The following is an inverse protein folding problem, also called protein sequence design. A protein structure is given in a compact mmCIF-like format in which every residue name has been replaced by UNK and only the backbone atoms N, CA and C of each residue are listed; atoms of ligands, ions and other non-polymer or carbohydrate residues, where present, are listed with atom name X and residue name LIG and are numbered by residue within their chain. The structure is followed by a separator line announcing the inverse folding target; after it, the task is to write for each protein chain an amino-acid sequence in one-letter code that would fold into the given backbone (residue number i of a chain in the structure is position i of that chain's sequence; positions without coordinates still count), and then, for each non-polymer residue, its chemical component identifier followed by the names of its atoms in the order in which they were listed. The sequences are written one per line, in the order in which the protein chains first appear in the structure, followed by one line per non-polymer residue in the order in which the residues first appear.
data_IF_399712945029
#
_entry.id   IF_399712945029
#
_cell.length_a   1.000
_cell.length_b   1.000
_cell.length_c   1.000
_cell.angle_alpha   90.00
_cell.angle_beta   90.00
_cell.angle_gamma   90.00
#
_symmetry.space_group_name_H-M   'P 1'
#
loop_
_entity.id
_entity.type
_entity.pdbx_description
1 polymer ?
#
# COMPACT_ATOMS: atom_id res chain seq x y z
N UNK A 1 -25.12 48.20 4.80
CA UNK A 1 -24.52 47.44 3.67
C UNK A 1 -22.65 47.37 3.54
N UNK A 2 -22.28 47.11 4.52
CA UNK A 2 -20.56 46.99 4.46
C UNK A 2 -20.03 45.63 3.73
N UNK A 3 -19.46 46.62 2.40
CA UNK A 3 -18.67 45.46 1.52
C UNK A 3 -17.36 45.01 2.19
N UNK A 4 -17.28 44.24 2.51
CA UNK A 4 -15.89 42.90 2.10
C UNK A 4 -14.82 43.61 1.29
N UNK A 5 -14.18 44.83 1.04
CA UNK A 5 -13.42 45.10 0.42
C UNK A 5 -12.07 44.83 0.94
N UNK A 6 -12.05 43.36 0.20
CA UNK A 6 -10.36 42.50 0.54
C UNK A 6 -9.21 43.08 -0.62
N UNK A 7 -7.80 43.76 0.36
CA UNK A 7 -7.24 44.13 0.15
C UNK A 7 -6.34 43.29 -1.32
N UNK A 8 -6.35 43.19 -2.61
CA UNK A 8 -6.18 42.54 -3.75
C UNK A 8 -4.22 41.73 -3.15
N UNK A 9 -4.01 42.51 -2.25
CA UNK A 9 -2.40 41.54 -2.00
C UNK A 9 -2.77 40.72 -0.58
N UNK A 10 -3.68 40.89 0.15
CA UNK A 10 -4.28 39.91 0.40
C UNK A 10 -4.95 38.71 0.69
N UNK A 11 -5.81 38.61 -0.17
CA UNK A 11 -6.33 37.28 -1.71
C UNK A 11 -4.98 37.20 -2.18
N UNK A 12 -3.92 37.73 -2.78
CA UNK A 12 -3.06 37.43 -3.80
C UNK A 12 -2.13 36.44 -1.89
N UNK A 13 -1.95 36.71 -1.27
CA UNK A 13 -1.00 35.91 -0.20
C UNK A 13 -1.72 34.74 0.40
N UNK A 14 -3.16 35.30 0.48
CA UNK A 14 -3.79 33.84 0.54
C UNK A 14 -4.10 32.87 -0.48
N UNK A 15 -3.98 32.91 -1.91
CA UNK A 15 -3.73 32.08 -2.59
C UNK A 15 -2.35 31.90 -2.71
N UNK A 16 -1.44 32.24 -2.57
CA UNK A 16 -0.27 31.44 -2.58
C UNK A 16 0.00 30.91 -1.71
N UNK A 17 -0.41 30.65 -0.35
CA UNK A 17 -0.61 29.93 0.70
C UNK A 17 -1.33 28.43 0.42
N UNK A 18 -2.43 28.97 0.07
CA UNK A 18 -3.34 27.87 -0.56
C UNK A 18 -2.61 27.35 -1.79
N UNK A 19 -2.18 27.39 -2.69
CA UNK A 19 -1.10 26.67 -3.44
C UNK A 19 -0.35 25.73 -3.17
N UNK A 20 0.74 26.54 -2.14
CA UNK A 20 2.03 25.75 -1.43
C UNK A 20 1.43 24.67 -0.39
N UNK A 21 0.31 24.73 0.16
CA UNK A 21 -0.48 23.97 1.17
C UNK A 21 -0.91 22.86 0.33
N UNK A 22 -1.60 22.86 -0.91
CA UNK A 22 -2.06 21.73 -1.92
C UNK A 22 -0.56 21.04 -2.51
N UNK A 23 0.19 22.01 -3.01
CA UNK A 23 1.47 21.42 -3.86
C UNK A 23 2.24 20.46 -3.11
N UNK A 24 2.12 20.55 -1.65
CA UNK A 24 2.95 19.98 -0.56
C UNK A 24 1.91 19.00 -0.18
N UNK A 25 0.47 18.90 -0.17
CA UNK A 25 -0.31 17.61 -0.01
C UNK A 25 -0.47 16.81 -1.18
N UNK A 26 0.06 17.09 -2.17
CA UNK A 26 -0.23 16.36 -3.70
C UNK A 26 1.65 15.35 -3.23
N UNK A 27 2.28 16.08 -3.19
CA UNK A 27 3.96 15.66 -2.57
C UNK A 27 3.55 14.77 -2.00
N UNK A 28 2.99 14.96 -0.40
CA UNK A 28 3.13 13.69 0.53
C UNK A 28 2.23 12.65 -0.15
N UNK A 29 0.80 12.73 -0.95
CA UNK A 29 0.26 11.55 -1.49
C UNK A 29 1.36 10.45 -2.33
N UNK A 30 1.72 11.46 -3.08
CA UNK A 30 2.72 10.27 -3.78
C UNK A 30 3.53 9.80 -3.32
N UNK A 31 3.95 10.69 -1.92
CA UNK A 31 5.14 10.08 -1.17
C UNK A 31 4.42 8.12 -0.44
N UNK A 32 5.23 7.67 -0.82
CA UNK A 32 5.15 6.02 -0.22
C UNK A 32 5.09 5.83 1.02
N UNK A 33 4.07 5.43 1.71
CA UNK A 33 4.53 5.15 3.21
C UNK A 33 6.14 5.01 3.67
N UNK A 34 6.71 5.80 4.50
CA UNK A 34 8.26 5.39 4.87
C UNK A 34 8.25 5.01 5.92
N UNK A 35 8.01 3.64 6.35
CA UNK A 35 8.31 2.71 7.64
C UNK A 35 10.18 3.17 7.49
N UNK A 36 10.78 3.93 7.85
CA UNK A 36 12.56 3.78 8.36
C UNK A 36 12.87 2.69 8.83
N UNK A 37 13.59 2.06 8.58
CA UNK A 37 14.24 0.93 9.38
C UNK A 37 15.22 1.89 10.40
N UNK A 38 15.62 1.48 11.44
CA UNK A 38 16.39 1.60 12.61
C UNK A 38 18.14 1.91 11.68
N UNK A 39 18.13 1.50 10.99
CA UNK A 39 19.60 1.86 10.23
C UNK A 39 19.43 2.65 9.11
N UNK A 40 18.26 3.35 8.34
CA UNK A 40 18.18 4.03 7.53
C UNK A 40 17.43 3.85 6.57
N UNK A 41 17.30 2.18 6.30
CA UNK A 41 17.30 1.39 5.08
C UNK A 41 15.49 1.35 4.72
N UNK A 42 15.15 1.30 3.80
CA UNK A 42 14.02 1.31 3.16
C UNK A 42 13.39 -0.35 3.74
N UNK A 43 12.18 -0.30 4.35
CA UNK A 43 11.64 -1.65 5.02
C UNK A 43 11.26 -2.28 3.65
N UNK A 44 10.97 -3.47 3.98
CA UNK A 44 10.18 -4.16 2.86
C UNK A 44 8.58 -3.78 2.61
N UNK A 45 8.28 -3.44 1.50
CA UNK A 45 6.90 -3.10 0.82
C UNK A 45 6.02 -4.11 -0.16
N UNK A 46 4.98 -3.78 0.17
CA UNK A 46 3.54 -4.24 -1.03
C UNK A 46 3.05 -3.36 -1.36
N UNK A 47 2.73 -3.01 -2.87
CA UNK A 47 2.43 -2.16 -3.65
C UNK A 47 1.07 -2.42 -3.82
N UNK A 48 0.09 -1.94 -2.42
CA UNK A 48 -1.12 -2.43 -2.66
C UNK A 48 -2.37 -1.46 -3.04
N UNK A 49 -1.86 -0.39 -3.90
CA UNK A 49 -2.86 0.62 -4.57
C UNK A 49 -2.54 0.20 -6.27
N UNK A 50 -1.15 -0.52 -6.30
CA UNK A 50 -1.01 -1.23 -7.22
C UNK A 50 -1.88 -2.93 -7.58
N UNK A 51 -2.01 -3.32 -6.39
CA UNK A 51 -2.49 -4.78 -6.37
C UNK A 51 -4.14 -4.54 -6.86
N UNK A 52 -4.60 -2.97 -6.20
CA UNK A 52 -6.60 -2.59 -6.62
C UNK A 52 -6.05 -1.81 -8.31
N UNK A 53 -5.26 -1.82 -8.39
CA UNK A 53 -5.21 -1.15 -9.78
C UNK A 53 -5.49 -2.05 -10.82
N UNK A 54 -5.12 -3.58 -10.45
CA UNK A 54 -5.36 -4.77 -11.41
C UNK A 54 -6.22 -5.21 -10.69
N UNK A 55 -7.17 -5.20 -9.70
CA UNK A 55 -8.20 -6.41 -9.66
C UNK A 55 -9.22 -5.60 -10.07
N UNK A 56 -9.62 -4.16 -10.04
CA UNK A 56 -10.24 -2.92 -9.55
C UNK A 56 -11.45 -3.13 -10.96
N UNK A 57 -11.13 -3.48 -12.40
CA UNK A 57 -11.73 -3.70 -13.27
C UNK A 57 -12.92 -4.86 -12.97
N UNK A 58 -12.01 -5.75 -12.44
CA UNK A 58 -13.16 -7.21 -12.32
C UNK A 58 -13.99 -6.91 -11.12
N UNK A 59 -13.72 -6.61 -10.50
CA UNK A 59 -14.38 -6.66 -8.93
C UNK A 59 -15.96 -5.20 -9.47
N UNK A 60 -15.15 -4.39 -10.55
CA UNK A 60 -16.23 -2.89 -11.30
C UNK A 60 -16.71 -3.92 -12.16
N UNK A 61 -16.89 -5.03 -12.78
CA UNK A 61 -17.48 -5.34 -13.56
C UNK A 61 -18.40 -6.50 -13.01
N UNK A 62 -18.08 -6.98 -11.94
CA UNK A 62 -18.85 -8.17 -11.48
C UNK A 62 -20.58 -7.50 -10.94
N UNK A 63 -21.02 -6.45 -11.18
CA UNK A 63 -22.69 -6.21 -10.92
C UNK A 63 -23.11 -6.49 -9.92
N UNK A 64 -22.74 -7.58 -9.12
CA UNK A 64 -22.75 -8.33 -7.94
C UNK A 64 -22.49 -6.81 -6.71
N UNK A 65 -21.72 -6.10 -6.95
CA UNK A 65 -21.46 -5.47 -5.39
C UNK A 65 -20.59 -5.83 -4.97
N UNK A 66 -19.11 -4.87 -3.75
CA UNK A 66 -18.37 -5.13 -3.75
C UNK A 66 -18.29 -6.42 -2.06
N UNK A 67 -19.42 -6.44 -1.38
CA UNK A 67 -19.67 -7.30 -0.61
C UNK A 67 -19.92 -8.99 -1.27
N UNK A 68 -20.75 -8.90 -1.79
CA UNK A 68 -20.60 -10.43 -3.21
C UNK A 68 -19.49 -11.12 -3.68
N UNK A 69 -18.45 -9.73 -4.35
CA UNK A 69 -16.71 -9.98 -4.75
C UNK A 69 -15.87 -10.86 -3.53
N UNK A 70 -16.23 -9.96 -2.18
CA UNK A 70 -15.55 -9.85 -1.16
C UNK A 70 -15.89 -11.75 -0.67
N UNK A 71 -17.14 -11.73 -0.53
CA UNK A 71 -17.46 -13.16 0.16
C UNK A 71 -17.11 -14.52 -0.75
N UNK A 72 -16.56 -13.96 -1.87
CA UNK A 72 -16.40 -15.44 -3.22
C UNK A 72 -14.97 -15.01 -3.01
N UNK A 73 -14.06 -13.75 -2.75
CA UNK A 73 -12.61 -14.10 -2.66
C UNK A 73 -12.03 -15.01 -0.72
N UNK A 74 -13.19 -15.22 -0.35
CA UNK A 74 -12.97 -15.37 1.44
C UNK A 74 -12.38 -14.25 2.20
N UNK A 75 -12.85 -12.81 2.01
CA UNK A 75 -12.20 -11.91 2.54
C UNK A 75 -13.37 -10.98 2.74
N UNK A 76 -13.62 -9.70 3.90
CA UNK A 76 -14.38 -9.19 3.97
C UNK A 76 -13.71 -7.89 2.80
N UNK A 77 -15.08 -7.24 2.65
CA UNK A 77 -15.75 -6.01 2.13
C UNK A 77 -14.39 -4.82 2.86
N UNK A 78 -14.22 -4.32 4.21
CA UNK A 78 -13.55 -4.10 4.65
C UNK A 78 -11.89 -3.92 4.44
N UNK A 79 -11.35 -5.06 4.33
CA UNK A 79 -10.03 -5.62 3.57
C UNK A 79 -10.08 -5.29 2.45
N UNK A 80 -11.37 -4.89 1.08
CA UNK A 80 -10.95 -4.31 -0.17
C UNK A 80 -10.90 -3.14 -0.31
N UNK A 81 -11.78 -2.55 0.76
CA UNK A 81 -11.89 -0.65 1.26
C UNK A 81 -9.92 -0.47 1.35
N UNK A 82 -9.70 -1.06 2.63
CA UNK A 82 -8.16 -1.12 2.84
C UNK A 82 -7.42 -0.84 1.68
N UNK A 83 -7.41 -2.21 1.29
CA UNK A 83 -6.70 -1.90 -0.09
C UNK A 83 -6.55 -0.94 -1.29
N UNK A 84 -8.01 -0.62 -1.82
CA UNK A 84 -8.22 0.36 -2.30
C UNK A 84 -7.98 1.71 -1.80
N UNK A 85 -8.17 2.16 -0.63
CA UNK A 85 -7.07 3.38 -0.07
C UNK A 85 -5.25 2.79 0.45
N UNK A 86 -4.63 1.99 -0.19
CA UNK A 86 -3.52 1.49 -0.44
C UNK A 86 -2.97 0.95 1.25
N UNK A 87 -4.26 0.65 1.97
CA UNK A 87 -3.55 0.51 3.74
C UNK A 87 -3.40 -1.20 3.70
N UNK A 88 -2.81 -1.41 4.49
CA UNK A 88 -1.58 -2.66 4.87
C UNK A 88 -3.04 -3.97 5.29
N UNK A 89 -3.15 -4.41 4.60
CA UNK A 89 -4.05 -6.02 4.81
C UNK A 89 -3.32 -7.20 5.33
N UNK A 90 -3.36 -8.46 6.18
CA UNK A 90 -2.54 -9.29 6.19
C UNK A 90 -2.52 -9.86 4.61
N UNK A 91 -1.41 -10.74 5.26
CA UNK A 91 -0.55 -11.11 3.71
C UNK A 91 -1.79 -12.80 3.35
N UNK A 92 -2.05 -13.15 3.84
CA UNK A 92 -3.02 -14.40 3.61
C UNK A 92 -4.24 -13.62 2.78
N UNK A 93 -4.84 -12.27 3.22
CA UNK A 93 -5.55 -11.84 2.42
C UNK A 93 -5.42 -11.52 0.82
N UNK A 94 -4.03 -10.74 0.91
CA UNK A 94 -3.34 -10.77 -0.33
C UNK A 94 -3.24 -11.74 -0.90
N UNK A 95 -2.91 -12.96 -0.58
CA UNK A 95 -2.31 -14.04 -1.97
C UNK A 95 -4.14 -14.84 -1.75
N UNK A 96 -5.02 -14.64 -1.32
CA UNK A 96 -6.74 -15.01 -1.33
C UNK A 96 -7.04 -14.12 -2.84
N UNK A 97 -6.85 -13.11 -2.69
CA UNK A 97 -7.53 -11.92 -3.83
C UNK A 97 -6.40 -12.51 -4.78
N UNK A 98 -4.93 -12.36 -5.12
CA UNK A 98 -3.90 -12.79 -5.92
C UNK A 98 -4.49 -14.06 -6.65
N UNK A 99 -4.61 -15.11 -5.78
CA UNK A 99 -5.13 -16.47 -6.33
C UNK A 99 -6.53 -16.08 -6.93
N UNK A 100 -7.81 -15.46 -6.60
CA UNK A 100 -8.92 -15.03 -7.16
C UNK A 100 -8.57 -14.24 -8.70
N UNK A 101 -7.91 -13.33 -8.47
CA UNK A 101 -7.14 -12.28 -9.49
C UNK A 101 -6.22 -13.23 -10.81
N UNK A 102 -6.13 -14.44 -10.61
CA UNK A 102 -4.77 -15.20 -11.22
C UNK A 102 -4.23 -14.07 -11.48
N UNK A 103 -3.18 -13.18 -10.23
CA UNK A 103 -2.27 -12.61 -10.66
C UNK A 103 -1.56 -13.71 -9.26
N UNK A 104 0.32 -12.86 -9.79
CA UNK A 104 0.98 -13.42 -9.10
C UNK A 104 1.41 -12.30 -7.74
N UNK A 105 0.96 -12.94 -7.04
CA UNK A 105 1.88 -12.02 -5.24
C UNK A 105 2.96 -11.31 -5.67
N UNK A 106 3.59 -12.06 -5.77
CA UNK A 106 5.30 -11.71 -5.75
C UNK A 106 5.54 -10.25 -6.68
N UNK A 107 4.80 -10.30 -7.77
CA UNK A 107 4.37 -9.34 -8.34
C UNK A 107 4.72 -7.70 -7.89
N UNK A 108 3.83 -7.75 -6.29
CA UNK A 108 3.84 -6.72 -5.79
C UNK A 108 4.62 -6.27 -4.68
N UNK A 109 5.53 -7.26 -4.29
CA UNK A 109 6.39 -7.41 -3.27
C UNK A 109 7.70 -6.69 -3.53
N UNK A 110 7.59 -5.47 -2.58
CA UNK A 110 9.23 -5.25 -3.14
C UNK A 110 10.08 -5.54 -1.59
N UNK A 111 11.10 -5.90 -1.75
CA UNK A 111 11.93 -6.36 -0.34
C UNK A 111 12.82 -5.56 -0.11
N UNK A 112 13.63 -5.48 1.10
CA UNK A 112 13.52 -4.59 2.16
C UNK A 112 15.21 -4.08 1.34
N UNK A 113 15.48 -2.72 1.00
CA UNK A 113 16.92 -1.95 0.71
C UNK A 113 18.21 -2.65 1.87
N UNK A 114 19.05 -3.49 0.81
CA UNK A 114 20.09 -4.02 1.81
C UNK A 114 19.76 -5.65 2.42
N UNK A 115 18.79 -6.35 2.15
CA UNK A 115 18.70 -7.31 2.88
C UNK A 115 19.79 -8.38 2.27
N UNK A 116 20.15 -9.05 3.06
CA UNK A 116 21.22 -9.88 2.78
C UNK A 116 20.33 -11.17 1.72
N UNK A 117 20.89 -11.54 0.78
CA UNK A 117 20.57 -12.46 0.15
C UNK A 117 20.77 -13.93 0.54
N UNK A 118 19.66 -14.09 0.75
CA UNK A 118 19.30 -16.41 1.43
C UNK A 118 21.20 -16.68 1.89
N UNK A 119 20.78 -16.60 2.77
CA UNK A 119 22.37 -17.27 3.91
C UNK A 119 22.27 -18.46 3.46
N UNK A 120 23.68 -19.22 3.11
CA UNK A 120 24.23 -19.83 2.59
C UNK A 120 23.72 -21.11 3.02
N UNK A 121 24.00 -20.97 4.55
CA UNK A 121 23.27 -22.29 5.65
C UNK A 121 22.01 -22.57 5.43
N UNK A 122 21.26 -21.65 4.74
CA UNK A 122 19.88 -22.26 5.09
C UNK A 122 19.65 -23.32 3.88
N UNK A 123 19.57 -25.02 4.48
CA UNK A 123 19.44 -25.71 3.53
C UNK A 123 17.97 -26.36 2.96
N UNK A 124 17.41 -25.73 4.35
CA UNK A 124 15.93 -25.99 4.53
C UNK A 124 15.61 -27.74 5.24
N UNK A 125 17.20 -28.59 5.49
CA UNK A 125 17.15 -29.26 6.43
C UNK A 125 17.38 -29.05 7.67
N UNK A 126 16.67 -30.22 8.36
CA UNK A 126 17.08 -30.16 9.62
C UNK A 126 18.25 -30.67 10.41
N UNK A 127 19.34 -29.81 10.56
CA UNK A 127 20.85 -30.04 10.61
C UNK A 127 20.60 -30.50 11.89
N UNK A 128 20.75 -32.13 12.32
CA UNK A 128 20.67 -32.39 13.76
C UNK A 128 22.16 -32.27 13.89
N UNK A 129 21.61 -31.32 15.37
CA UNK A 129 23.24 -30.71 16.01
C UNK A 129 23.26 -31.91 16.92
N UNK A 130 24.37 -32.33 16.76
CA UNK A 130 24.92 -33.82 17.28
C UNK A 130 25.33 -32.71 18.94
N UNK A 131 25.04 -33.40 19.81
CA UNK A 131 25.16 -32.60 21.35
C UNK A 131 26.53 -33.40 21.74
N UNK A 132 27.60 -32.33 22.21
CA UNK A 132 28.51 -32.71 22.41
C UNK A 132 28.17 -33.17 23.75
N UNK A 133 28.44 -34.71 24.02
CA UNK A 133 28.69 -34.81 25.15
C UNK A 133 30.17 -34.60 26.40
#
# INVERSE_FOLDING_TARGET
MTGLQHDPDEIGRAMARLRRSLEKRIAEADAPARGRARNGQALAKYDWRGLWARIAPKVEWDGRGWRAVAAEIGVTAPDLSRIKAGQAVAANKALAICAWANLDPWRFFSPADGAPKRPKSFTGKSLKQRMRR
#
